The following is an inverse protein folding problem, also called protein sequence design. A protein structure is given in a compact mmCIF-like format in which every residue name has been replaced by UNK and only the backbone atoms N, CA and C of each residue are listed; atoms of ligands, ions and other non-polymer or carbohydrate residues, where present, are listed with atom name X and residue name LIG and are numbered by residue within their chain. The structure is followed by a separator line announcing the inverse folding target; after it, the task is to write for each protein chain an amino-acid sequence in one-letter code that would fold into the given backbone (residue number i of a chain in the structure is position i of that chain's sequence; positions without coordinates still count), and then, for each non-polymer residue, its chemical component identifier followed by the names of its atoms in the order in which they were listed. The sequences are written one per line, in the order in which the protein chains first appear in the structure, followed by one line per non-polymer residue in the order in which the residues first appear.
data_IF_324452822558
#
_entry.id   IF_324452822558
#
_cell.length_a   1.000
_cell.length_b   1.000
_cell.length_c   1.000
_cell.angle_alpha   90.00
_cell.angle_beta   90.00
_cell.angle_gamma   90.00
#
_symmetry.space_group_name_H-M   'P 1'
#
loop_
_entity.id
_entity.type
_entity.pdbx_description
1 polymer ?
#
# COMPACT_ATOMS: atom_id res chain seq x y z
N UNK A 1 -14.88 8.77 -3.97
CA UNK A 1 -15.35 8.08 -3.24
C UNK A 1 -14.83 7.32 -2.37
N UNK A 2 -14.13 6.29 -2.73
CA UNK A 2 -13.59 5.96 -2.01
C UNK A 2 -12.21 6.56 -0.42
N UNK A 3 -11.75 7.57 -1.04
CA UNK A 3 -11.16 7.85 0.50
C UNK A 3 -11.54 8.86 0.95
N UNK A 4 -13.11 9.78 0.72
CA UNK A 4 -14.23 10.09 1.82
C UNK A 4 -14.74 8.64 2.75
N UNK A 5 -14.49 7.86 2.32
CA UNK A 5 -14.98 6.80 3.36
C UNK A 5 -13.79 6.37 4.27
N UNK A 6 -13.03 5.87 3.76
CA UNK A 6 -11.83 5.62 4.72
C UNK A 6 -11.32 6.93 5.68
N UNK A 7 -11.73 8.05 5.57
CA UNK A 7 -11.56 9.61 6.33
C UNK A 7 -12.79 9.36 7.28
N UNK A 8 -13.92 9.18 7.24
CA UNK A 8 -14.94 9.01 8.17
C UNK A 8 -14.43 7.94 8.70
N UNK A 9 -14.27 6.78 8.16
CA UNK A 9 -14.49 5.46 9.27
C UNK A 9 -13.17 5.83 10.17
N UNK A 10 -12.19 5.93 9.70
CA UNK A 10 -11.10 6.25 10.67
C UNK A 10 -11.02 7.21 11.89
N UNK A 11 -12.00 8.57 11.10
CA UNK A 11 -11.66 9.40 12.13
C UNK A 11 -13.07 8.75 13.29
N UNK A 12 -14.11 8.31 12.85
CA UNK A 12 -15.31 7.51 13.87
C UNK A 12 -15.04 6.67 14.27
N UNK A 13 -14.01 5.69 14.22
CA UNK A 13 -12.99 4.82 15.34
C UNK A 13 -12.09 5.49 16.23
N UNK A 14 -11.58 6.35 16.01
CA UNK A 14 -10.69 7.07 16.60
C UNK A 14 -11.59 8.01 17.89
N UNK A 15 -12.86 8.57 17.20
CA UNK A 15 -13.46 9.23 18.01
C UNK A 15 -14.23 8.19 19.06
N UNK A 16 -14.56 7.05 19.14
CA UNK A 16 -15.05 6.19 19.64
C UNK A 16 -13.68 5.73 20.82
N UNK A 17 -12.85 5.51 20.23
CA UNK A 17 -11.10 5.36 20.99
C UNK A 17 -10.75 6.23 22.26
N UNK A 18 -11.14 7.62 21.55
CA UNK A 18 -10.59 8.72 22.30
C UNK A 18 -12.00 8.97 23.38
N UNK A 19 -13.08 8.81 23.51
CA UNK A 19 -14.50 8.49 24.21
C UNK A 19 -13.83 7.24 25.33
N UNK A 20 -13.78 6.16 25.12
CA UNK A 20 -13.15 5.26 25.40
C UNK A 20 -11.75 5.30 26.44
N UNK A 21 -10.81 6.53 26.45
CA UNK A 21 -9.65 7.11 27.06
C UNK A 21 -8.76 6.10 26.78
N UNK A 22 -9.32 5.04 25.62
CA UNK A 22 -7.84 4.66 25.09
C UNK A 22 -6.93 5.90 24.85
N UNK A 23 -6.79 6.43 23.92
CA UNK A 23 -6.39 7.51 22.94
C UNK A 23 -6.51 8.60 23.98
N UNK A 24 -5.28 9.47 24.41
CA UNK A 24 -4.95 10.61 25.66
C UNK A 24 -4.26 11.31 24.77
N UNK A 25 -4.86 12.68 25.50
CA UNK A 25 -4.59 14.48 24.58
C UNK A 25 -2.87 13.93 24.54
N UNK A 26 -2.42 13.58 25.50
CA UNK A 26 -0.90 12.94 24.93
C UNK A 26 -0.46 12.72 23.71
N UNK A 27 -1.37 11.29 23.49
CA UNK A 27 -0.94 10.95 21.77
C UNK A 27 -1.42 11.78 20.83
N UNK A 28 -2.51 13.11 21.15
CA UNK A 28 -3.19 13.63 20.25
C UNK A 28 -2.02 15.32 19.50
N UNK A 29 -1.25 15.47 20.67
CA UNK A 29 -0.58 16.73 21.03
C UNK A 29 0.91 16.40 20.01
N UNK A 30 1.43 15.39 19.41
CA UNK A 30 2.22 14.38 18.45
C UNK A 30 2.37 16.03 17.53
N UNK A 31 3.62 16.57 17.11
CA UNK A 31 3.58 17.55 16.00
C UNK A 31 2.84 17.00 14.88
N UNK A 32 2.12 17.91 14.34
CA UNK A 32 0.78 17.89 12.98
C UNK A 32 2.04 17.73 12.14
N UNK A 33 2.96 18.37 11.77
CA UNK A 33 3.52 18.74 10.63
C UNK A 33 4.05 17.17 9.85
N UNK A 34 4.33 16.23 10.91
CA UNK A 34 5.04 14.78 10.23
C UNK A 34 3.85 14.37 9.77
N UNK A 35 2.33 14.36 10.40
CA UNK A 35 1.33 13.43 9.51
C UNK A 35 0.77 14.16 8.16
N UNK A 36 0.99 15.95 8.53
CA UNK A 36 0.96 16.28 6.85
C UNK A 36 2.33 15.85 5.62
N UNK A 37 3.30 15.78 6.43
CA UNK A 37 4.33 15.07 5.67
C UNK A 37 4.05 13.36 5.23
N UNK A 38 3.29 12.79 5.83
CA UNK A 38 2.96 11.28 5.37
C UNK A 38 1.84 11.47 4.31
N UNK A 39 0.51 12.95 4.86
CA UNK A 39 -0.50 12.50 3.76
C UNK A 39 -0.31 13.28 2.45
N UNK A 40 1.29 14.23 2.14
CA UNK A 40 1.77 14.30 1.26
C UNK A 40 2.56 13.64 0.36
N UNK A 41 3.62 12.87 1.36
CA UNK A 41 3.99 11.98 0.43
C UNK A 41 3.54 10.73 0.11
N UNK A 42 2.07 10.45 0.43
CA UNK A 42 1.41 8.92 0.15
C UNK A 42 0.30 9.49 -0.99
N UNK A 43 -0.36 10.93 -0.82
CA UNK A 43 -1.08 11.54 -2.21
C UNK A 43 0.44 11.38 -3.55
N UNK A 44 1.14 12.25 -3.06
CA UNK A 44 2.11 12.22 -3.94
C UNK A 44 2.34 10.47 -4.62
N UNK A 45 2.66 9.92 -4.00
CA UNK A 45 3.44 8.55 -4.63
C UNK A 45 1.69 8.11 -5.24
N UNK A 46 0.58 8.08 -4.65
CA UNK A 46 -0.60 7.79 -5.07
C UNK A 46 -1.07 8.31 -6.59
N UNK A 47 -0.72 9.68 -7.06
CA UNK A 47 -1.57 10.37 -7.79
C UNK A 47 0.10 9.61 -9.01
N UNK A 48 0.84 9.87 -8.73
CA UNK A 48 2.28 9.30 -9.87
C UNK A 48 1.89 8.00 -10.04
N UNK A 49 1.74 7.06 -9.01
CA UNK A 49 1.60 5.20 -9.06
C UNK A 49 0.22 5.05 -9.97
N UNK A 50 -0.90 5.96 -9.64
CA UNK A 50 -2.33 5.48 -10.28
C UNK A 50 -1.97 6.14 -12.03
N UNK A 51 -1.04 7.51 -12.15
CA UNK A 51 -1.25 7.77 -13.65
C UNK A 51 -0.21 6.96 -14.66
N UNK A 52 0.73 6.02 -13.79
CA UNK A 52 1.29 5.14 -14.56
C UNK A 52 1.20 3.83 -14.67
N UNK A 53 0.33 3.42 -13.62
CA UNK A 53 -0.26 2.33 -13.65
C UNK A 53 -1.56 2.01 -14.53
N UNK A 54 -2.04 3.36 -15.26
CA UNK A 54 -3.47 3.78 -16.02
C UNK A 54 -2.71 3.28 -17.30
N UNK A 55 -1.62 3.12 -18.02
CA UNK A 55 -0.54 2.98 -18.97
C UNK A 55 -0.09 1.41 -18.95
N UNK A 56 0.58 1.70 -17.73
CA UNK A 56 1.36 0.78 -17.78
C UNK A 56 0.83 -1.31 -17.93
N UNK A 57 1.27 -2.14 -18.39
CA UNK A 57 0.77 -3.58 -18.53
C UNK A 57 0.67 -4.13 -17.07
N UNK A 58 -0.55 -4.68 -16.81
CA UNK A 58 -0.80 -5.20 -15.25
C UNK A 58 0.20 -5.96 -14.64
N UNK A 59 0.82 -6.50 -15.70
CA UNK A 59 1.90 -7.95 -15.31
C UNK A 59 3.57 -6.89 -14.78
N UNK A 60 3.59 -5.48 -15.54
CA UNK A 60 4.69 -4.96 -15.40
C UNK A 60 4.58 -3.89 -14.06
N UNK A 61 3.65 -3.84 -13.69
CA UNK A 61 3.40 -3.04 -12.03
C UNK A 61 3.34 -3.50 -10.95
N UNK A 62 3.46 -5.01 -10.54
CA UNK A 62 4.09 -5.51 -9.46
C UNK A 62 5.43 -6.01 -9.44
N UNK A 63 6.38 -6.04 -11.01
CA UNK A 63 8.00 -6.22 -11.09
C UNK A 63 8.18 -4.82 -10.59
N UNK A 64 7.86 -3.74 -11.34
CA UNK A 64 8.35 -2.46 -10.74
C UNK A 64 8.30 -2.09 -9.20
N UNK A 65 6.99 -2.66 -8.88
CA UNK A 65 7.16 -2.00 -7.24
C UNK A 65 7.71 -2.95 -6.23
N UNK A 66 8.67 -4.11 -7.18
CA UNK A 66 9.64 -4.71 -6.19
C UNK A 66 10.67 -3.74 -5.75
N UNK A 67 11.11 -2.46 -6.48
CA UNK A 67 11.66 -1.26 -6.37
C UNK A 67 11.77 -0.36 -4.97
N UNK A 68 9.98 -0.64 -4.14
CA UNK A 68 9.65 -0.05 -3.18
C UNK A 68 10.18 -0.81 -1.71
N UNK A 69 10.60 -2.05 -1.96
CA UNK A 69 11.22 -2.52 -1.08
C UNK A 69 13.39 -2.17 -0.85
N UNK A 70 13.48 -2.00 -2.07
CA UNK A 70 15.02 -0.84 -2.32
C UNK A 70 15.07 0.37 -1.61
N UNK A 71 13.97 1.27 -2.09
CA UNK A 71 13.79 2.56 -1.56
C UNK A 71 13.33 2.42 0.13
N UNK A 72 12.74 1.21 0.63
CA UNK A 72 12.11 1.41 2.11
C UNK A 72 13.69 1.44 2.59
N UNK A 73 14.57 -0.07 2.11
CA UNK A 73 15.52 -0.22 3.05
C UNK A 73 16.70 0.82 3.26
N UNK A 74 16.81 2.13 2.04
CA UNK A 74 17.34 2.56 1.90
C UNK A 74 17.27 4.21 2.48
N UNK A 75 16.01 4.30 2.84
CA UNK A 75 14.98 5.42 3.78
C UNK A 75 15.37 4.75 5.19
N UNK A 76 14.99 3.76 5.26
CA UNK A 76 15.25 2.96 6.92
C UNK A 76 16.85 3.36 7.55
N UNK A 77 17.53 3.17 6.74
CA UNK A 77 19.20 2.99 6.93
C UNK A 77 19.63 4.59 6.93
N UNK A 78 18.82 5.16 6.21
CA UNK A 78 19.07 6.91 6.31
C UNK A 78 18.35 7.66 7.36
N UNK A 79 17.18 7.49 7.74
CA UNK A 79 16.00 7.87 8.75
C UNK A 79 16.00 7.21 9.96
N UNK A 80 16.02 6.08 10.19
CA UNK A 80 16.20 5.40 11.62
C UNK A 80 17.75 4.88 11.70
N UNK A 81 18.07 5.05 11.00
CA UNK A 81 20.07 4.78 11.26
C UNK A 81 19.88 3.49 11.27
N UNK A 82 19.03 2.51 10.90
CA UNK A 82 19.24 0.83 11.42
C UNK A 82 20.20 0.27 10.75
N UNK A 83 21.30 -0.53 10.72
CA UNK A 83 22.24 -1.53 10.37
C UNK A 83 21.09 -2.70 9.90
N UNK A 84 20.83 -3.08 8.64
CA UNK A 84 21.02 -4.54 7.90
C UNK A 84 21.83 -4.98 7.90
N UNK A 85 21.62 -6.22 8.39
CA UNK A 85 23.30 -8.06 7.71
C UNK A 85 22.82 -7.77 6.43
N UNK A 86 24.35 -8.38 5.79
CA UNK A 86 24.34 -8.93 5.10
C UNK A 86 23.24 -9.70 3.90
N UNK A 87 22.93 -10.48 5.08
CA UNK A 87 21.90 -11.66 4.67
C UNK A 87 20.29 -11.34 5.13
N UNK A 88 20.06 -9.96 5.54
CA UNK A 88 18.95 -8.97 5.23
C UNK A 88 18.51 -8.33 3.81
N UNK A 89 19.63 -8.06 3.42
CA UNK A 89 20.24 -7.14 2.06
C UNK A 89 20.06 -8.16 1.31
N UNK A 90 20.59 -9.55 0.89
CA UNK A 90 20.00 -10.73 0.81
C UNK A 90 18.81 -11.53 0.40
N UNK A 91 18.12 -11.45 1.60
CA UNK A 91 16.76 -12.25 1.84
C UNK A 91 15.74 -10.96 0.70
N UNK A 92 16.29 -9.89 0.96
CA UNK A 92 15.28 -8.98 0.34
C UNK A 92 15.26 -8.90 -1.56
N UNK A 93 16.70 -9.18 -1.63
CA UNK A 93 17.00 -9.21 -2.53
C UNK A 93 16.42 -10.61 -3.32
N UNK A 94 16.43 -11.80 -2.84
CA UNK A 94 15.58 -12.94 -3.02
C UNK A 94 13.99 -12.87 -3.27
N UNK A 95 14.06 -12.01 -2.18
CA UNK A 95 12.10 -12.14 -2.52
C UNK A 95 12.02 -11.00 -3.74
N UNK A 96 12.44 -9.84 -4.19
CA UNK A 96 12.60 -9.06 -5.15
C UNK A 96 12.66 -10.28 -6.58
N UNK A 97 13.64 -10.80 -6.50
CA UNK A 97 13.50 -11.52 -7.84
C UNK A 97 12.57 -12.80 -7.62
N UNK A 98 11.95 -13.77 -6.36
CA UNK A 98 11.34 -14.50 -6.50
C UNK A 98 10.16 -14.19 -6.66
N UNK A 99 9.67 -12.59 -6.66
CA UNK A 99 8.60 -11.81 -7.19
C UNK A 99 8.57 -11.74 -9.02
N UNK A 100 10.14 -10.98 -9.53
CA UNK A 100 10.07 -11.14 -11.04
C UNK A 100 9.92 -12.70 -11.72
N UNK A 101 10.48 -13.60 -10.96
CA UNK A 101 10.77 -14.97 -11.97
C UNK A 101 8.86 -15.75 -12.09
N UNK A 102 8.05 -15.22 -10.50
CA UNK A 102 7.21 -15.89 -10.57
C UNK A 102 6.04 -14.94 -11.48
N UNK A 103 6.19 -13.98 -12.06
CA UNK A 103 5.31 -12.87 -12.69
C UNK A 103 5.69 -13.08 -14.17
N UNK A 104 7.35 -13.38 -14.17
CA UNK A 104 7.49 -13.61 -15.82
C UNK A 104 7.38 -14.95 -16.88
N UNK A 105 7.21 -15.53 -15.68
CA UNK A 105 6.40 -17.27 -15.56
C UNK A 105 5.14 -17.31 -16.62
N UNK A 106 4.82 -16.58 -16.41
CA UNK A 106 3.16 -16.16 -17.12
C UNK A 106 2.73 -14.95 -18.00
N UNK A 107 3.83 -14.28 -18.32
CA UNK A 107 3.67 -12.70 -19.05
C UNK A 107 5.50 -12.57 -19.12
N UNK A 108 4.97 -12.33 -21.23
CA UNK A 108 6.21 -11.42 -21.78
C UNK A 108 6.21 -9.95 -21.29
N UNK A 109 6.19 -10.35 -20.09
CA UNK A 109 6.13 -8.46 -19.29
C UNK A 109 7.53 -7.89 -19.40
N UNK A 110 8.82 -8.20 -20.23
CA UNK A 110 9.86 -7.25 -21.12
C UNK A 110 9.63 -7.09 -22.12
N UNK A 111 8.94 -7.53 -22.76
CA UNK A 111 8.67 -7.03 -24.18
C UNK A 111 7.48 -5.90 -23.87
N UNK A 112 6.67 -6.40 -23.04
CA UNK A 112 5.17 -4.96 -22.72
C UNK A 112 6.34 -3.86 -22.72
N UNK A 113 6.88 -4.43 -21.32
CA UNK A 113 7.94 -3.02 -21.30
C UNK A 113 8.72 -2.11 -22.21
N UNK A 114 8.89 -3.12 -23.30
CA UNK A 114 9.96 -2.16 -24.51
C UNK A 114 9.28 -1.36 -25.29
N UNK A 115 7.57 -1.76 -25.17
CA UNK A 115 7.35 -1.45 -25.88
C UNK A 115 6.28 0.31 -25.74
N UNK A 116 6.62 0.52 -24.50
CA UNK A 116 6.16 1.34 -23.45
C UNK A 116 7.25 2.41 -22.85
N UNK A 117 6.72 3.81 -23.11
CA UNK A 117 7.71 5.13 -23.17
C UNK A 117 8.35 4.35 -21.97
N UNK A 118 9.45 4.64 -21.66
CA UNK A 118 10.62 4.94 -20.53
C UNK A 118 9.90 5.87 -19.15
N UNK A 119 9.32 7.05 -19.68
CA UNK A 119 9.00 7.85 -18.87
C UNK A 119 7.74 7.17 -17.57
N UNK A 120 6.30 6.15 -18.16
CA UNK A 120 6.08 5.61 -17.28
C UNK A 120 6.31 4.84 -16.24
N UNK A 121 7.78 3.46 -16.85
CA UNK A 121 8.49 2.85 -15.84
C UNK A 121 9.02 3.63 -14.56
N UNK A 122 9.94 4.48 -15.14
CA UNK A 122 10.23 5.64 -14.61
C UNK A 122 9.44 6.57 -13.36
N UNK A 123 8.08 6.44 -13.82
CA UNK A 123 6.84 7.76 -13.07
C UNK A 123 6.75 6.57 -11.97
N UNK A 124 6.45 5.12 -11.80
CA UNK A 124 6.34 4.35 -11.03
C UNK A 124 7.59 4.08 -9.96
N UNK A 125 8.56 4.12 -10.40
CA UNK A 125 9.50 4.13 -9.33
C UNK A 125 9.72 5.33 -8.64
N UNK A 126 9.84 5.92 -9.19
CA UNK A 126 9.62 7.38 -8.17
C UNK A 126 8.40 7.50 -7.16
N UNK A 127 7.34 6.68 -7.72
CA UNK A 127 6.02 6.38 -6.86
C UNK A 127 6.43 5.84 -6.21
N UNK A 128 6.92 4.42 -6.04
CA UNK A 128 7.47 3.85 -4.95
C UNK A 128 8.02 4.50 -4.08
N UNK A 129 8.97 5.46 -4.14
CA UNK A 129 10.00 6.22 -3.41
C UNK A 129 9.51 6.88 -2.62
N UNK A 130 8.72 7.40 -3.30
CA UNK A 130 7.56 8.54 -2.07
C UNK A 130 6.95 7.67 -1.33
N UNK A 131 5.97 6.50 -1.80
CA UNK A 131 5.47 5.59 -1.16
C UNK A 131 6.20 4.83 0.21
N UNK A 132 7.54 4.17 0.08
CA UNK A 132 8.52 3.86 0.93
C UNK A 132 8.96 4.86 1.98
N UNK A 133 9.24 5.87 1.47
CA UNK A 133 9.73 7.28 2.29
C UNK A 133 8.49 7.49 3.31
N UNK A 134 7.14 7.54 2.88
CA UNK A 134 5.88 7.94 4.07
C UNK A 134 5.94 6.59 4.97
N UNK A 135 5.89 5.41 4.71
CA UNK A 135 6.27 4.05 5.27
C UNK A 135 7.31 4.44 6.45
N UNK A 136 8.41 4.88 6.11
CA UNK A 136 9.61 5.09 7.12
C UNK A 136 9.37 6.32 8.56
N UNK A 137 8.55 6.93 7.41
CA UNK A 137 8.37 7.94 8.54
C UNK A 137 7.42 7.68 9.29
N UNK A 138 6.15 6.58 8.82
CA UNK A 138 4.99 6.16 9.92
C UNK A 138 6.14 4.93 10.96
N UNK A 139 7.00 4.23 10.73
CA UNK A 139 7.94 3.52 11.78
C UNK A 139 8.62 4.43 12.91
N UNK A 140 9.12 5.73 11.89
CA UNK A 140 10.21 7.26 13.39
C UNK A 140 8.72 7.08 13.73
N UNK A 141 7.63 7.48 13.39
CA UNK A 141 6.80 8.26 14.37
C UNK A 141 6.25 7.27 15.25
N UNK A 142 6.52 5.99 15.08
CA UNK A 142 5.71 4.83 16.10
C UNK A 142 6.93 4.70 17.32
N UNK A 143 8.44 4.60 16.84
CA UNK A 143 9.73 4.60 17.46
C UNK A 143 9.68 5.90 18.26
N UNK A 144 9.74 7.31 18.05
CA UNK A 144 10.16 8.64 19.00
C UNK A 144 8.48 8.60 19.67
N UNK A 145 7.59 8.22 19.31
CA UNK A 145 6.25 8.00 20.12
C UNK A 145 6.54 7.03 21.26
N UNK A 146 6.80 6.16 21.33
CA UNK A 146 7.33 4.97 21.91
C UNK A 146 7.81 5.29 23.42
N UNK A 147 9.02 6.27 22.86
CA UNK A 147 10.17 6.95 23.35
C UNK A 147 9.62 8.15 24.76
N UNK A 148 8.97 8.84 24.17
CA UNK A 148 7.91 9.97 24.59
C UNK A 148 7.19 10.13 25.56
N UNK A 149 6.46 8.68 25.43
CA UNK A 149 5.15 8.25 26.25
C UNK A 149 5.41 7.66 27.19
N UNK A 150 6.88 7.26 27.55
CA UNK A 150 7.33 6.20 28.72
C UNK A 150 7.04 4.52 28.18
N UNK A 151 7.24 4.27 27.36
CA UNK A 151 6.63 3.31 26.69
C UNK A 151 5.22 2.65 26.86
N UNK A 152 4.22 3.86 26.63
CA UNK A 152 2.79 4.16 25.90
C UNK A 152 3.10 3.68 24.81
N UNK A 153 2.33 2.85 24.08
CA UNK A 153 2.41 2.68 22.78
C UNK A 153 1.31 3.67 22.09
N UNK A 154 1.94 4.35 21.09
CA UNK A 154 1.00 5.20 19.96
C UNK A 154 -0.47 4.43 19.61
N UNK A 155 -1.24 5.21 19.68
CA UNK A 155 -2.58 4.09 18.65
C UNK A 155 -2.52 4.36 17.11
N UNK A 156 -2.76 3.28 16.63
CA UNK A 156 -2.15 3.42 15.20
C UNK A 156 -3.49 4.00 14.28
N UNK A 157 -4.46 4.62 14.88
CA UNK A 157 -5.54 5.17 14.77
C UNK A 157 -5.18 6.54 14.33
N UNK A 158 -4.64 6.84 15.06
CA UNK A 158 -4.03 8.73 15.17
C UNK A 158 -3.32 8.49 13.94
N UNK A 159 -2.09 7.74 13.23
CA UNK A 159 -1.23 8.29 12.59
C UNK A 159 -2.14 8.06 11.26
N UNK A 160 -3.11 7.10 11.48
CA UNK A 160 -3.49 6.59 10.11
C UNK A 160 -5.03 7.54 9.92
N UNK A 161 -5.68 7.66 10.96
CA UNK A 161 -6.77 9.20 10.55
C UNK A 161 -6.15 10.57 9.79
N UNK A 162 -5.37 11.04 10.82
CA UNK A 162 -4.62 12.13 10.43
C UNK A 162 -3.62 12.03 9.04
N UNK A 163 -2.91 10.76 8.45
CA UNK A 163 -2.57 10.74 7.46
C UNK A 163 -3.53 10.64 6.59
N UNK A 164 -4.65 9.59 6.22
CA UNK A 164 -5.59 9.23 5.52
C UNK A 164 -6.66 11.01 5.30
N UNK A 165 -6.48 11.74 6.45
CA UNK A 165 -7.19 13.38 6.39
C UNK A 165 -6.35 14.06 5.27
N UNK A 166 -5.07 13.98 5.57
CA UNK A 166 -4.65 15.02 4.89
C UNK A 166 -4.14 14.36 3.52
N UNK A 167 -3.98 13.05 3.49
CA UNK A 167 -3.57 12.54 2.08
C UNK A 167 -4.85 12.35 1.03
N UNK A 168 -6.31 12.46 1.88
CA UNK A 168 -7.05 12.83 1.23
C UNK A 168 -7.77 14.35 0.84
N UNK A 169 -6.84 15.48 1.42
CA UNK A 169 -6.97 16.71 1.24
C UNK A 169 -5.91 16.89 -0.22
N UNK A 170 -4.78 16.39 -0.30
CA UNK A 170 -3.69 16.49 -1.17
C UNK A 170 -4.82 16.03 -2.24
N UNK A 171 -4.83 14.45 -2.36
CA UNK A 171 -5.20 13.83 -3.66
C UNK A 171 -6.63 14.45 -4.01
N UNK A 172 -7.88 15.66 -3.00
CA UNK A 172 -8.52 16.34 -3.56
C UNK A 172 -8.08 17.40 -5.01
N UNK A 173 -6.93 18.15 -3.58
CA UNK A 173 -6.10 18.79 -5.04
C UNK A 173 -5.80 18.75 -5.99
N UNK A 174 -5.12 17.56 -6.20
CA UNK A 174 -4.54 16.93 -7.28
C UNK A 174 -5.92 16.54 -8.15
N UNK A 175 -6.85 16.41 -7.86
CA UNK A 175 -8.30 15.78 -8.86
C UNK A 175 -7.67 16.59 -9.78
N UNK A 176 -7.73 17.49 -10.24
CA UNK A 176 -7.78 18.67 -11.46
C UNK A 176 -7.09 17.99 -12.46
N UNK A 177 -5.41 17.47 -11.65
CA UNK A 177 -4.36 17.29 -12.69
C UNK A 177 -4.47 15.90 -13.44
N UNK A 178 -5.39 15.39 -12.44
CA UNK A 178 -5.78 13.58 -12.35
C UNK A 178 -7.21 12.87 -13.77
N UNK A 179 -7.98 14.60 -13.56
CA UNK A 179 -9.11 14.96 -14.19
C UNK A 179 -8.24 14.83 -15.80
N UNK A 180 -7.62 15.74 -16.14
CA UNK A 180 -6.57 15.99 -16.90
C UNK A 180 -6.31 15.11 -17.67
N UNK A 181 -5.51 14.10 -16.64
CA UNK A 181 -4.90 13.27 -17.04
C UNK A 181 -5.40 11.76 -17.74
N UNK A 182 -6.79 11.52 -17.79
CA UNK A 182 -8.19 10.72 -17.94
C UNK A 182 -8.88 11.39 -19.06
N UNK A 183 -8.35 12.74 -19.69
CA UNK A 183 -9.09 13.30 -20.30
C UNK A 183 -10.56 13.94 -19.97
N UNK A 184 -10.91 13.64 -19.05
CA UNK A 184 -12.57 14.56 -18.40
C UNK A 184 -12.04 15.85 -17.72
N UNK A 185 -12.99 17.03 -18.87
CA UNK A 185 -12.94 17.97 -18.68
C UNK A 185 -13.53 18.36 -17.03
N UNK A 186 -13.27 19.34 -16.44
CA UNK A 186 -13.18 19.90 -15.10
C UNK A 186 -14.74 20.36 -14.88
N UNK A 187 -15.67 20.98 -15.89
CA UNK A 187 -17.07 20.76 -16.22
C UNK A 187 -17.74 19.65 -15.78
N UNK A 188 -17.56 19.02 -16.41
CA UNK A 188 -17.95 17.48 -16.16
C UNK A 188 -17.50 16.72 -15.08
N UNK A 189 -16.58 17.27 -14.04
CA UNK A 189 -16.45 16.15 -12.74
C UNK A 189 -17.27 16.01 -11.89
N UNK A 190 -18.18 17.15 -11.35
CA UNK A 190 -19.48 16.84 -11.02
C UNK A 190 -20.65 16.15 -11.25
N UNK A 191 -20.63 16.35 -12.25
CA UNK A 191 -21.68 15.33 -12.92
C UNK A 191 -21.16 13.64 -13.29
N UNK A 192 -19.88 13.64 -13.37
CA UNK A 192 -19.03 12.44 -12.97
C UNK A 192 -19.10 11.22 -11.66
N UNK A 193 -18.79 12.35 -10.61
CA UNK A 193 -18.92 12.06 -9.58
C UNK A 193 -20.29 11.60 -8.99
N UNK A 194 -21.48 12.51 -9.31
CA UNK A 194 -22.90 12.17 -8.78
C UNK A 194 -23.13 10.69 -9.82
N UNK A 195 -22.75 10.99 -11.18
CA UNK A 195 -22.93 9.49 -11.76
C UNK A 195 -22.31 8.48 -11.20
N UNK A 196 -21.03 8.44 -10.67
CA UNK A 196 -20.55 7.55 -9.83
C UNK A 196 -20.99 6.98 -8.38
N UNK A 197 -21.81 7.63 -7.62
CA UNK A 197 -22.22 8.05 -6.17
C UNK A 197 -23.50 7.51 -6.61
N UNK A 198 -24.48 7.38 -7.72
CA UNK A 198 -25.34 6.51 -8.65
C UNK A 198 -25.46 5.62 -8.91
N UNK A 199 -24.45 5.26 -9.32
CA UNK A 199 -24.28 3.58 -9.60
C UNK A 199 -23.22 3.08 -8.35
N UNK A 200 -23.03 3.80 -7.45
CA UNK A 200 -22.60 2.84 -6.22
C UNK A 200 -23.53 2.71 -5.18
N UNK A 201 -24.85 3.94 -5.07
CA UNK A 201 -25.59 3.92 -4.43
C UNK A 201 -27.10 2.90 -5.23
N UNK A 202 -26.76 2.36 -6.23
CA UNK A 202 -27.74 1.75 -6.58
C UNK A 202 -28.80 2.86 -6.95
N UNK A 203 -28.78 3.97 -6.73
CA UNK A 203 -29.89 5.20 -6.75
C UNK A 203 -30.20 5.03 -8.54
N UNK A 204 -30.09 4.83 -9.51
CA UNK A 204 -30.81 5.54 -10.76
C UNK A 204 -29.72 5.78 -11.63
N UNK A 205 -29.43 5.08 -12.27
CA UNK A 205 -28.92 5.12 -14.01
C UNK A 205 -29.36 4.01 -14.91
N UNK A 206 -30.00 4.40 -16.20
CA UNK A 206 -29.96 2.99 -17.14
C UNK A 206 -28.71 3.39 -17.72
N UNK A 207 -27.90 2.56 -17.22
CA UNK A 207 -26.26 2.44 -17.67
C UNK A 207 -26.23 0.94 -17.56
N UNK A 208 -25.73 0.53 -18.60
CA UNK A 208 -25.25 -1.30 -18.61
C UNK A 208 -23.93 -1.07 -17.40
N UNK A 209 -23.89 -2.48 -16.32
CA UNK A 209 -22.66 -2.21 -16.12
C UNK A 209 -22.49 -1.84 -14.70
N UNK A 210 -23.83 -1.81 -13.72
CA UNK A 210 -23.79 -1.41 -12.48
C UNK A 210 -23.42 -3.00 -11.24
N UNK A 211 -23.58 -3.72 -12.31
CA UNK A 211 -23.25 -5.02 -11.61
C UNK A 211 -22.82 -5.07 -10.54
N UNK A 212 -23.46 -5.55 -9.16
CA UNK A 212 -22.64 -5.94 -8.07
C UNK A 212 -22.96 -4.85 -7.10
N UNK A 213 -23.16 -3.79 -7.82
CA UNK A 213 -23.12 -2.53 -6.62
C UNK A 213 -24.60 -2.70 -6.09
N UNK A 214 -24.44 -1.92 -4.29
CA UNK A 214 -23.51 -1.57 -4.05
C UNK A 214 -22.23 -2.62 -3.14
N UNK A 215 -22.86 -4.06 -3.09
CA UNK A 215 -22.27 -5.08 -2.18
C UNK A 215 -21.03 -5.19 -2.58
N UNK A 216 -20.24 -5.84 -3.91
CA UNK A 216 -18.83 -5.40 -4.56
C UNK A 216 -17.89 -4.49 -3.66
N UNK A 217 -18.16 -3.20 -4.29
CA UNK A 217 -17.11 -1.95 -3.92
C UNK A 217 -17.76 -2.09 -2.00
N UNK A 218 -18.41 -2.19 -1.63
CA UNK A 218 -18.83 -2.26 -0.08
C UNK A 218 -17.74 -3.50 0.89
N UNK A 219 -17.40 -4.74 0.18
CA UNK A 219 -16.61 -5.63 0.39
C UNK A 219 -15.53 -5.56 -0.11
N UNK A 220 -14.77 -4.69 -0.92
CA UNK A 220 -13.61 -4.41 -1.42
C UNK A 220 -12.96 -3.16 -0.17
N UNK A 221 -13.83 -2.60 -0.11
CA UNK A 221 -13.58 -1.71 1.04
C UNK A 221 -13.29 -1.61 2.60
N UNK A 222 -14.35 -2.92 2.96
CA UNK A 222 -14.13 -3.38 4.46
C UNK A 222 -12.65 -4.18 4.57
N UNK A 223 -12.54 -5.42 3.27
CA UNK A 223 -11.20 -6.18 3.33
C UNK A 223 -10.06 -5.14 3.25
N UNK A 224 -10.06 -4.67 1.98
CA UNK A 224 -8.84 -3.11 2.52
C UNK A 224 -8.88 -2.49 3.13
N UNK A 225 -9.93 -2.13 4.35
CA UNK A 225 -9.36 -1.93 5.65
C UNK A 225 -8.71 -2.72 6.58
N UNK A 226 -9.32 -3.62 7.00
CA UNK A 226 -8.73 -4.64 7.58
C UNK A 226 -7.19 -5.12 7.19
N UNK A 227 -7.26 -5.00 5.87
CA UNK A 227 -5.61 -5.04 5.48
C UNK A 227 -4.56 -4.25 5.83
N UNK A 228 -5.18 -2.99 5.48
CA UNK A 228 -4.63 -1.66 6.10
C UNK A 228 -4.63 -1.88 7.85
N UNK A 229 -5.12 -1.86 8.23
CA UNK A 229 -5.23 -2.33 9.88
C UNK A 229 -4.12 -3.45 9.94
N UNK A 230 -4.51 -4.29 9.54
CA UNK A 230 -3.03 -5.65 9.80
C UNK A 230 -1.83 -4.90 9.54
N UNK A 231 -1.48 -4.46 8.25
CA UNK A 231 -0.46 -4.43 7.78
C UNK A 231 0.11 -3.15 8.82
N UNK A 232 -0.83 -1.87 9.45
CA UNK A 232 0.35 -0.96 10.39
C UNK A 232 0.56 -1.24 11.59
N UNK A 233 -0.76 -3.01 12.33
CA UNK A 233 -0.10 -3.63 13.14
C UNK A 233 1.39 -3.93 13.06
N UNK A 234 1.47 -4.71 12.38
CA UNK A 234 2.70 -5.52 11.31
C UNK A 234 3.91 -4.45 11.52
N UNK A 235 3.88 -3.26 10.94
CA UNK A 235 4.89 -2.31 10.86
C UNK A 235 5.02 -1.30 12.71
N UNK A 236 3.94 -1.62 13.74
CA UNK A 236 4.37 -1.18 15.01
C UNK A 236 4.60 -1.88 15.67
N UNK A 237 4.77 -3.60 15.53
CA UNK A 237 5.12 -4.59 16.51
C UNK A 237 6.60 -5.11 15.97
N UNK A 238 6.83 -5.33 14.62
CA UNK A 238 7.95 -5.52 14.14
C UNK A 238 8.88 -4.28 12.96
N UNK A 239 8.13 -3.99 11.69
CA UNK A 239 9.43 -3.06 11.01
C UNK A 239 8.33 -2.98 9.61
N UNK A 240 8.34 -1.90 9.27
CA UNK A 240 7.85 -1.57 7.95
C UNK A 240 8.48 -2.80 6.99
N UNK A 241 9.99 -2.81 7.03
CA UNK A 241 10.37 -4.00 6.05
C UNK A 241 9.80 -5.07 5.87
N UNK A 242 9.68 -5.59 7.24
CA UNK A 242 9.22 -7.00 7.63
C UNK A 242 7.37 -7.03 6.89
N UNK A 243 6.58 -5.60 7.39
CA UNK A 243 5.75 -5.86 6.52
C UNK A 243 4.94 -5.81 5.19
N UNK A 244 6.15 -4.97 4.47
CA UNK A 244 6.32 -5.10 2.93
C UNK A 244 6.73 -6.28 2.55
N UNK A 245 7.46 -7.74 3.02
CA UNK A 245 8.09 -8.78 3.13
C UNK A 245 6.74 -9.59 3.15
N UNK A 246 5.91 -9.06 4.22
CA UNK A 246 4.29 -9.70 4.51
C UNK A 246 3.41 -9.34 2.86
N UNK A 247 3.27 -8.37 2.60
CA UNK A 247 2.12 -8.09 1.52
C UNK A 247 3.06 -8.65 0.04
N UNK A 248 4.79 -8.79 0.16
CA UNK A 248 4.70 -9.31 -1.20
C UNK A 248 4.52 -10.87 -1.39
N UNK A 249 4.37 -11.72 0.08
CA UNK A 249 4.14 -13.02 -0.06
C UNK A 249 2.39 -12.90 -0.73
N UNK A 250 2.01 -12.12 -0.57
CA UNK A 250 0.24 -12.11 -0.94
C UNK A 250 0.53 -12.10 -2.71
N UNK A 251 1.60 -11.80 -3.32
CA UNK A 251 1.53 -11.66 -4.71
C UNK A 251 1.41 -12.91 -5.20
N UNK A 252 1.93 -13.70 -4.90
CA UNK A 252 1.72 -15.32 -5.48
C UNK A 252 0.71 -15.78 -5.19
N UNK A 253 0.04 -15.57 -3.73
CA UNK A 253 -1.45 -16.17 -3.48
C UNK A 253 -2.11 -15.26 -4.62
N UNK A 254 -2.21 -13.90 -4.81
CA UNK A 254 -3.19 -13.78 -6.02
C UNK A 254 -3.27 -14.00 -7.12
N UNK A 255 -1.63 -14.21 -7.94
CA UNK A 255 -1.84 -15.42 -9.35
C UNK A 255 -2.20 -16.59 -9.22
N UNK A 256 -2.26 -17.13 -7.99
CA UNK A 256 -2.86 -18.70 -8.06
C UNK A 256 -4.05 -18.45 -8.04
N UNK A 257 -4.94 -17.77 -7.16
CA UNK A 257 -6.05 -16.99 -6.67
C UNK A 257 -7.15 -16.61 -8.39
N UNK A 258 -6.13 -15.75 -9.18
CA UNK A 258 -6.65 -15.55 -10.63
C UNK A 258 -6.44 -16.64 -11.52
N UNK A 259 -5.85 -17.90 -11.22
CA UNK A 259 -5.48 -18.77 -11.76
C UNK A 259 -6.41 -19.53 -11.95
N UNK A 260 -7.42 -19.35 -11.12
CA UNK A 260 -8.42 -20.37 -10.77
C UNK A 260 -9.49 -19.62 -11.87
N UNK A 261 -10.89 -20.19 -12.25
CA UNK A 261 -11.80 -19.96 -12.89
C UNK A 261 -13.05 -19.15 -11.88
N UNK A 262 -12.90 -17.85 -11.93
CA UNK A 262 -13.45 -17.34 -10.97
C UNK A 262 -14.53 -16.69 -11.86
N UNK A 263 -16.12 -16.42 -10.61
CA UNK A 263 -17.04 -15.61 -11.39
C UNK A 263 -16.37 -14.65 -11.84
N UNK A 264 -16.96 -14.11 -13.27
CA UNK A 264 -16.72 -12.58 -13.99
C UNK A 264 -15.46 -12.70 -13.87
N UNK A 265 -14.41 -13.66 -14.26
CA UNK A 265 -12.92 -13.70 -14.95
C UNK A 265 -12.92 -14.54 -16.34
N UNK A 266 -13.13 -13.99 -17.31
CA UNK A 266 -13.20 -15.37 -18.50
C UNK A 266 -11.90 -15.85 -18.25
N UNK A 267 -12.04 -17.26 -18.52
CA UNK A 267 -10.24 -18.47 -18.45
C UNK A 267 -9.22 -18.31 -17.10
N UNK A 268 -9.29 -19.27 -16.67
CA UNK A 268 -8.09 -19.63 -15.60
C UNK A 268 -7.34 -20.10 -16.29
N UNK A 269 -5.76 -19.49 -16.34
CA UNK A 269 -4.38 -19.26 -17.21
C UNK A 269 -3.98 -20.21 -16.20
N UNK A 270 -3.40 -21.46 -17.15
CA UNK A 270 -2.15 -22.68 -16.46
C UNK A 270 -1.37 -22.28 -16.08
N UNK A 271 -0.93 -22.57 -15.23
CA UNK A 271 0.54 -21.48 -14.00
C UNK A 271 1.86 -22.43 -14.75
N UNK A 272 2.63 -22.02 -15.01
CA UNK A 272 4.15 -22.29 -15.45
C UNK A 272 4.51 -23.06 -14.28
N UNK A 273 5.49 -23.83 -14.50
CA UNK A 273 6.63 -24.85 -13.46
C UNK A 273 7.31 -23.49 -12.71
N UNK A 274 7.69 -22.80 -13.51
CA UNK A 274 8.53 -21.14 -13.07
C UNK A 274 8.00 -20.28 -11.93
N UNK A 275 6.84 -20.62 -12.10
CA UNK A 275 5.72 -20.09 -11.04
C UNK A 275 5.98 -20.87 -9.32
N UNK A 276 6.11 -21.67 -9.45
CA UNK A 276 6.42 -22.42 -8.15
C UNK A 276 7.84 -21.98 -7.74
N UNK A 277 8.88 -21.98 -8.83
CA UNK A 277 10.48 -22.07 -8.56
C UNK A 277 10.52 -20.55 -8.13
N UNK A 278 9.37 -19.37 -8.77
CA UNK A 278 9.48 -17.96 -7.98
C UNK A 278 8.97 -18.01 -6.70
N UNK A 279 7.81 -19.07 -6.58
CA UNK A 279 7.16 -18.83 -4.79
C UNK A 279 8.58 -19.62 -4.11
N UNK A 280 9.28 -20.37 -4.44
CA UNK A 280 10.24 -21.14 -3.57
C UNK A 280 11.54 -20.15 -3.28
N UNK A 281 11.94 -19.52 -4.07
CA UNK A 281 12.78 -18.65 -4.36
C UNK A 281 12.04 -17.48 -2.98
N UNK A 282 10.81 -16.87 -3.41
CA UNK A 282 10.34 -15.44 -2.74
C UNK A 282 10.51 -16.72 -0.79
N UNK A 283 9.95 -17.56 -0.53
CA UNK A 283 10.06 -17.73 0.80
C UNK A 283 11.45 -18.51 1.34
N UNK A 284 12.13 -18.65 0.53
CA UNK A 284 13.47 -18.52 0.87
C UNK A 284 14.31 -17.55 1.04
N UNK A 285 13.91 -16.51 0.71
CA UNK A 285 14.31 -14.55 0.55
C UNK A 285 14.21 -14.41 2.34
N UNK A 286 12.19 -15.01 2.43
CA UNK A 286 11.67 -14.50 3.58
C UNK A 286 12.25 -15.22 4.60
N UNK A 287 12.66 -16.70 5.00
CA UNK A 287 13.20 -17.54 5.67
C UNK A 287 14.65 -16.54 5.91
N UNK A 288 15.52 -16.72 4.98
CA UNK A 288 16.37 -15.73 5.08
C UNK A 288 16.79 -14.59 5.96
N UNK A 289 15.61 -13.71 5.64
CA UNK A 289 15.85 -12.48 6.42
C UNK A 289 15.43 -12.47 8.00
N UNK A 290 14.08 -13.34 7.83
CA UNK A 290 13.89 -13.69 9.30
C UNK A 290 14.47 -14.22 10.19
N UNK A 291 15.21 -15.67 9.86
CA UNK A 291 16.76 -15.88 10.79
C UNK A 291 17.72 -15.71 11.41
N UNK A 292 17.92 -14.39 10.30
CA UNK A 292 18.52 -13.28 10.43
C UNK A 292 18.52 -12.06 11.37
N UNK A 293 17.37 -11.87 11.48
CA UNK A 293 16.97 -10.81 12.43
C UNK A 293 17.36 -11.12 13.97
N UNK A 294 18.13 -10.15 14.50
CA UNK A 294 18.16 -10.08 15.54
C UNK A 294 17.14 -9.90 16.32
N UNK A 295 16.78 -10.63 17.46
CA UNK A 295 15.85 -10.53 18.70
C UNK A 295 15.58 -9.43 18.74
N UNK A 296 14.44 -8.84 18.48
CA UNK A 296 14.21 -7.30 18.96
C UNK A 296 13.39 -7.66 20.88
N UNK A 297 14.79 -7.63 21.47
CA UNK A 297 15.20 -7.65 22.99
C UNK A 297 13.34 -7.79 23.10
N UNK A 298 13.01 -8.83 23.29
CA UNK A 298 11.79 -8.79 24.63
C UNK A 298 12.36 -8.29 25.97
N UNK A 299 11.89 -7.01 26.23
CA UNK A 299 11.78 -6.62 27.52
C UNK A 299 11.21 -7.54 28.18
N UNK A 300 12.45 -8.49 29.01
CA UNK A 300 12.06 -8.88 30.47
C UNK A 300 12.09 -7.45 31.04
N UNK A 301 10.86 -7.49 31.64
CA UNK A 301 11.13 -6.96 33.13
C UNK A 301 9.83 -7.78 33.86
N UNK A 302 9.78 -8.60 34.84
CA UNK A 302 9.16 -8.85 35.65
C UNK A 302 8.14 -7.52 36.82
#
# INVERSE_FOLDING_TARGET
MFFGSYVVIYFSILYIRYRARIVTDEMLAIPKLRFVAIGFLEALGLVTGMSAGAILPGPVIPILNQTFLVWQLMFSTLLLRRRYSINQFIGCLLVAAGVVVAISSGSNAGQMLSDVQVFWPALMIVSCAFQAWASVIKEYIFIDSATRLKHKSLDIFVVNSFGSGFQALFVLLSLPILSHLKGIPLDQLPSYLKSGAGCFLNLGAVKPNCDGAPLLPLLYVITNLAFNISLLNVVKTSSAVVASLLVMLSVPISIYILSLPLPYLPEGTSLSPFFLLGCAILLCGLFLYNTTRPARNSSEDD
#
